data_IF_407817452243
#
_entry.id   IF_407817452243
#
_cell.length_a   1.000
_cell.length_b   1.000
_cell.length_c   1.000
_cell.angle_alpha   90.00
_cell.angle_beta   90.00
_cell.angle_gamma   90.00
#
_symmetry.space_group_name_H-M   'P 1'
#
loop_
_entity.id
_entity.type
_entity.pdbx_description
1 polymer ?
#
# COMPACT_ATOMS: atom_id res chain seq x y z
N UNK A 1 19.48 18.52 52.25
CA UNK A 1 18.13 17.71 51.90
C UNK A 1 17.82 17.96 50.67
N UNK A 2 17.85 17.32 49.68
CA UNK A 2 17.60 17.79 48.38
C UNK A 2 16.23 17.69 47.96
N UNK A 3 15.38 18.32 48.01
CA UNK A 3 13.91 18.57 47.62
C UNK A 3 13.22 18.84 46.27
N UNK A 4 14.81 19.35 45.73
CA UNK A 4 13.88 19.77 44.39
C UNK A 4 14.35 18.72 43.20
N UNK A 5 14.81 17.59 43.42
CA UNK A 5 15.34 16.52 42.07
C UNK A 5 13.77 16.01 41.04
N UNK A 6 13.20 15.91 41.90
CA UNK A 6 11.36 15.09 41.77
C UNK A 6 10.85 15.67 40.61
N UNK A 7 10.45 17.18 40.81
CA UNK A 7 9.72 17.86 39.89
C UNK A 7 10.89 17.88 38.57
N UNK A 8 12.40 17.94 38.47
CA UNK A 8 12.83 18.49 37.39
C UNK A 8 12.55 17.01 36.52
N UNK A 9 12.72 15.80 37.21
CA UNK A 9 12.50 14.44 36.55
C UNK A 9 11.17 14.08 35.78
N UNK A 10 9.81 14.60 36.79
CA UNK A 10 8.67 14.91 36.02
C UNK A 10 8.37 15.40 34.71
N UNK A 11 8.81 16.85 34.84
CA UNK A 11 9.27 17.40 33.38
C UNK A 11 10.34 16.86 32.41
N UNK A 12 11.09 15.98 33.11
CA UNK A 12 11.74 15.61 32.10
C UNK A 12 11.13 14.30 31.37
N UNK A 13 10.37 13.70 32.10
CA UNK A 13 9.75 12.25 31.70
C UNK A 13 8.44 13.01 30.48
N UNK A 14 7.42 14.01 31.10
CA UNK A 14 6.53 14.40 30.11
C UNK A 14 7.18 14.99 28.97
N UNK A 15 8.40 15.68 28.98
CA UNK A 15 8.99 16.01 27.59
C UNK A 15 9.19 14.85 26.94
N UNK A 16 10.29 13.51 27.48
CA UNK A 16 10.57 12.64 26.73
C UNK A 16 9.13 11.69 26.22
N UNK A 17 8.43 12.30 26.93
CA UNK A 17 6.82 10.71 26.49
C UNK A 17 6.29 12.05 25.33
N UNK A 18 5.85 13.49 25.38
CA UNK A 18 5.47 14.24 23.97
C UNK A 18 6.34 14.14 22.95
N UNK A 19 8.10 13.97 23.19
CA UNK A 19 8.36 13.85 21.94
C UNK A 19 8.50 12.32 21.46
N UNK A 20 7.98 11.06 21.71
CA UNK A 20 8.35 10.13 21.55
C UNK A 20 6.85 10.02 20.57
N UNK A 21 5.65 11.12 21.35
CA UNK A 21 4.64 10.84 20.59
C UNK A 21 4.08 11.61 19.40
N UNK A 22 4.81 12.60 19.43
CA UNK A 22 4.76 13.56 18.23
C UNK A 22 5.82 12.77 17.37
N UNK A 23 6.84 12.19 17.50
CA UNK A 23 7.42 11.34 16.98
C UNK A 23 6.55 10.07 16.17
N UNK A 24 5.60 9.48 16.67
CA UNK A 24 4.80 8.08 16.19
C UNK A 24 4.01 9.35 15.35
N UNK A 25 3.28 10.32 15.52
CA UNK A 25 2.10 10.46 15.15
C UNK A 25 2.79 11.02 13.78
N UNK A 26 4.01 11.75 13.75
CA UNK A 26 4.79 11.95 12.31
C UNK A 26 4.66 10.98 11.44
N UNK A 27 5.45 9.59 12.45
CA UNK A 27 6.11 8.18 10.88
C UNK A 27 4.40 7.98 10.87
N UNK A 28 3.50 7.92 11.33
CA UNK A 28 2.27 7.21 11.06
C UNK A 28 1.71 7.84 9.89
N UNK A 29 1.80 9.30 10.07
CA UNK A 29 1.40 10.12 8.87
C UNK A 29 2.42 10.34 7.32
N UNK A 30 3.44 9.96 7.66
CA UNK A 30 4.47 10.09 6.91
C UNK A 30 4.16 8.18 5.90
N UNK A 31 3.85 7.06 6.94
CA UNK A 31 2.85 5.99 6.17
C UNK A 31 2.19 6.26 5.50
N UNK A 32 1.34 7.00 5.95
CA UNK A 32 -0.44 6.68 5.07
C UNK A 32 -0.01 7.78 4.09
N UNK A 33 0.87 9.26 4.05
CA UNK A 33 1.46 9.75 2.56
C UNK A 33 1.82 9.21 1.68
N UNK A 34 2.96 7.72 1.99
CA UNK A 34 3.19 7.07 1.46
C UNK A 34 2.71 5.87 0.28
N UNK A 35 1.48 5.20 1.54
CA UNK A 35 0.81 4.16 1.27
C UNK A 35 0.16 5.34 0.15
N UNK A 36 -0.66 5.86 0.35
CA UNK A 36 -1.92 7.28 -0.41
C UNK A 36 -0.91 7.18 -2.06
N UNK A 37 0.51 7.61 -1.88
CA UNK A 37 1.14 7.90 -2.48
C UNK A 37 1.16 6.61 -3.96
N UNK A 38 2.03 5.49 -3.01
CA UNK A 38 1.86 4.74 -4.03
C UNK A 38 0.64 4.35 -4.53
N UNK A 39 -0.31 4.05 -3.76
CA UNK A 39 -1.95 3.56 -4.46
C UNK A 39 -1.93 4.63 -5.58
N UNK A 40 -1.95 5.63 -5.49
CA UNK A 40 -2.11 6.57 -6.59
C UNK A 40 -1.56 6.28 -7.96
N UNK A 41 0.06 5.78 -7.63
CA UNK A 41 0.65 5.85 -8.51
C UNK A 41 0.21 4.20 -9.13
N UNK A 42 0.29 3.14 -8.36
CA UNK A 42 -0.11 1.53 -9.01
C UNK A 42 -1.93 2.07 -9.72
N UNK A 43 -2.51 2.57 -9.37
CA UNK A 43 -3.96 2.79 -10.24
C UNK A 43 -4.29 3.39 -11.12
N UNK A 44 -3.18 4.48 -11.10
CA UNK A 44 -3.30 5.13 -12.66
C UNK A 44 -2.21 5.41 -13.42
N UNK A 45 -0.95 4.25 -13.24
CA UNK A 45 -0.26 3.77 -14.06
C UNK A 45 -0.92 3.21 -15.34
N UNK A 46 -0.05 4.21 -16.25
CA UNK A 46 -0.76 3.60 -17.93
C UNK A 46 -0.60 2.49 -18.55
N UNK A 47 0.28 1.79 -18.25
CA UNK A 47 0.54 -0.32 -18.05
C UNK A 47 -0.45 -0.62 -17.39
N UNK A 48 -0.65 -1.73 -17.70
CA UNK A 48 -1.36 -2.67 -16.93
C UNK A 48 -0.87 -3.44 -16.15
N UNK A 49 -1.26 -3.47 -15.18
CA UNK A 49 -0.48 -4.14 -13.60
C UNK A 49 -1.12 -5.42 -13.12
N UNK A 50 -0.69 -6.32 -13.10
CA UNK A 50 -1.53 -7.65 -12.40
C UNK A 50 -0.69 -8.01 -10.99
N UNK A 51 -1.43 -8.56 -10.04
CA UNK A 51 -0.63 -8.87 -9.27
C UNK A 51 -1.23 -10.30 -8.43
N UNK A 52 -0.51 -10.95 -8.22
CA UNK A 52 -0.81 -12.55 -7.52
C UNK A 52 0.19 -12.69 -6.55
N UNK A 53 -0.53 -13.38 -5.69
CA UNK A 53 -0.04 -14.95 -4.72
C UNK A 53 0.80 -15.59 -5.35
N UNK A 54 1.78 -16.23 -4.64
CA UNK A 54 2.49 -17.77 -5.04
C UNK A 54 1.94 -18.66 -5.99
N UNK A 55 0.67 -18.88 -5.50
CA UNK A 55 -0.50 -20.20 -6.35
C UNK A 55 -1.05 -19.47 -7.63
N UNK A 56 -0.58 -17.97 -7.87
CA UNK A 56 -1.22 -17.35 -9.50
C UNK A 56 -2.80 -16.95 -8.64
N UNK A 57 -2.98 -16.56 -7.66
CA UNK A 57 -4.14 -16.67 -7.26
C UNK A 57 -4.22 -14.97 -7.50
N UNK A 58 -5.47 -13.89 -8.41
CA UNK A 58 -4.99 -12.57 -8.53
C UNK A 58 -5.37 -11.98 -6.81
N UNK A 59 -4.46 -10.96 -6.23
CA UNK A 59 -4.47 -10.62 -5.22
C UNK A 59 -4.95 -8.87 -5.45
N UNK A 60 -4.20 -8.10 -6.95
CA UNK A 60 -4.90 -6.89 -7.74
C UNK A 60 -4.88 -6.48 -8.59
N UNK A 61 -5.44 -5.85 -9.30
CA UNK A 61 -5.07 -5.35 -10.40
C UNK A 61 -4.97 -3.68 -10.08
N UNK A 62 -4.43 -2.81 -11.50
CA UNK A 62 -4.80 -1.63 -11.74
C UNK A 62 -5.91 -1.30 -12.61
N UNK A 63 -6.35 0.09 -12.58
CA UNK A 63 -7.67 0.49 -13.61
C UNK A 63 -6.68 0.15 -15.08
N UNK A 64 -5.45 0.50 -15.31
CA UNK A 64 -5.21 0.01 -16.87
C UNK A 64 -5.69 -1.53 -17.34
N UNK A 65 -4.90 -2.49 -16.31
CA UNK A 65 -5.38 -3.19 -16.84
C UNK A 65 -7.07 -4.20 -16.64
N UNK A 66 -7.94 -3.34 -15.69
CA UNK A 66 -9.34 -3.42 -16.26
C UNK A 66 -9.92 -3.33 -17.36
N UNK A 67 -8.86 -1.70 -17.82
CA UNK A 67 -9.72 -1.41 -19.38
C UNK A 67 -9.02 -2.32 -20.61
N UNK A 68 -7.91 -3.12 -20.01
CA UNK A 68 -7.04 -3.71 -20.68
C UNK A 68 -7.68 -5.41 -21.18
N UNK A 69 -8.37 -5.49 -20.11
CA UNK A 69 -9.06 -7.06 -20.13
C UNK A 69 -10.28 -7.02 -20.20
N UNK A 70 -11.25 -5.86 -19.96
CA UNK A 70 -12.35 -5.89 -19.69
C UNK A 70 -13.37 -6.02 -18.28
N UNK A 71 -12.69 -7.21 -17.26
CA UNK A 71 -12.79 -7.51 -16.30
C UNK A 71 -12.70 -6.44 -15.73
N UNK A 72 -14.05 -6.24 -14.30
CA UNK A 72 -13.44 -5.33 -13.23
C UNK A 72 -12.20 -6.47 -12.10
N UNK A 73 -11.86 -5.51 -11.09
CA UNK A 73 -10.75 -6.08 -10.14
C UNK A 73 -11.76 -7.07 -9.25
N UNK A 74 -12.94 -6.59 -9.11
CA UNK A 74 -13.45 -7.44 -8.16
C UNK A 74 -14.23 -8.40 -8.49
N UNK A 75 -13.97 -8.70 -9.63
CA UNK A 75 -14.94 -10.34 -10.61
C UNK A 75 -13.13 -10.95 -11.01
N UNK A 76 -11.88 -10.75 -10.66
CA UNK A 76 -10.83 -11.36 -10.85
C UNK A 76 -10.24 -11.50 -9.10
N UNK A 77 -10.31 -10.76 -8.36
CA UNK A 77 -9.60 -10.88 -6.86
C UNK A 77 -10.18 -12.38 -6.49
N UNK A 78 -9.13 -13.06 -5.73
CA UNK A 78 -9.20 -14.58 -5.55
C UNK A 78 -9.74 -16.05 -6.40
N UNK A 79 -9.44 -15.67 -7.74
CA UNK A 79 -9.80 -16.90 -8.66
C UNK A 79 -8.25 -16.44 -8.94
N UNK A 80 -7.93 -17.53 -9.92
CA UNK A 80 -6.80 -18.29 -10.61
C UNK A 80 -6.87 -17.40 -11.61
N UNK A 81 -5.15 -17.48 -12.21
CA UNK A 81 -4.80 -17.08 -13.70
C UNK A 81 -5.06 -18.06 -14.48
N UNK A 82 -4.95 -19.27 -13.75
CA UNK A 82 -5.29 -20.32 -14.95
C UNK A 82 -6.46 -20.74 -15.59
N UNK A 83 -7.27 -20.26 -14.34
CA UNK A 83 -9.30 -20.22 -14.83
C UNK A 83 -9.53 -19.05 -15.49
N UNK A 84 -8.59 -18.18 -15.99
CA UNK A 84 -9.01 -16.96 -16.61
C UNK A 84 -8.63 -17.32 -17.54
N UNK A 85 -8.86 -17.16 -19.19
CA UNK A 85 -8.42 -16.80 -20.46
C UNK A 85 -7.50 -15.60 -20.84
N UNK A 86 -7.30 -14.44 -19.84
CA UNK A 86 -6.30 -13.44 -19.49
C UNK A 86 -4.87 -13.38 -20.89
N UNK A 87 -4.64 -14.67 -21.24
CA UNK A 87 -3.13 -14.26 -22.11
C UNK A 87 -3.68 -15.28 -23.44
N UNK A 88 -4.52 -14.60 -24.14
CA UNK A 88 -4.73 -15.33 -25.42
C UNK A 88 -3.62 -14.99 -26.05
N UNK A 89 -3.24 -15.44 -27.03
CA UNK A 89 -1.48 -15.29 -27.59
C UNK A 89 -2.09 -14.00 -28.41
N UNK A 90 -3.21 -13.86 -29.21
CA UNK A 90 -3.74 -12.60 -29.82
C UNK A 90 -3.53 -11.28 -29.00
N UNK A 91 -3.56 -11.10 -27.68
CA UNK A 91 -3.41 -10.05 -26.97
C UNK A 91 -2.30 -9.23 -26.65
N UNK A 92 -1.10 -10.56 -26.61
CA UNK A 92 0.26 -10.07 -26.69
C UNK A 92 0.97 -9.10 -27.33
N UNK A 93 0.45 -9.60 -28.75
CA UNK A 93 0.98 -8.30 -29.66
C UNK A 93 0.58 -6.78 -29.68
N UNK A 94 -0.39 -6.52 -28.95
CA UNK A 94 -0.81 -5.32 -28.35
C UNK A 94 0.14 -4.43 -27.64
N UNK A 95 1.52 -5.23 -26.90
CA UNK A 95 1.97 -4.92 -25.71
C UNK A 95 2.92 -4.88 -25.59
N UNK A 96 3.87 -4.93 -27.24
CA UNK A 96 5.01 -4.37 -27.48
C UNK A 96 5.21 -3.85 -29.05
#
# INVERSE_FOLDING_TARGET
>A
MPRGIGLIWIGQLFRSFKQSYDLLLKSQKSLLESENRLKILFEYAPDAIFMFDLNGTFIDMNRAAEKLTGYRRTELIGTSIEEIELVSLENVKRLT
#
